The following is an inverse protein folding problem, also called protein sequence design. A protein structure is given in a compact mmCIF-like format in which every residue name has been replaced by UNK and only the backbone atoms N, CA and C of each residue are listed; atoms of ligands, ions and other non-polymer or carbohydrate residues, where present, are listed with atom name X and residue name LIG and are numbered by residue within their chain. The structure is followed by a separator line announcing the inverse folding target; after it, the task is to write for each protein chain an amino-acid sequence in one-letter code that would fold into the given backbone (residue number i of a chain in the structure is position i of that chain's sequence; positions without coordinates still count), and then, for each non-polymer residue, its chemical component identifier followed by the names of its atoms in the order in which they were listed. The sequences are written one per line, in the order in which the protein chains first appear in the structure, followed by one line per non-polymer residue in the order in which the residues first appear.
data_IF_803016948821
#
_entry.id   IF_803016948821
#
_cell.length_a   1.000
_cell.length_b   1.000
_cell.length_c   1.000
_cell.angle_alpha   90.00
_cell.angle_beta   90.00
_cell.angle_gamma   90.00
#
_symmetry.space_group_name_H-M   'P 1'
#
loop_
_entity.id
_entity.type
_entity.pdbx_description
1 polymer ?
#
# COMPACT_ATOMS: atom_id res chain seq x y z
N UNK A 1 14.45 -30.52 -44.28
CA UNK A 1 14.14 -29.39 -44.19
C UNK A 1 14.51 -29.65 -42.59
N UNK A 2 15.96 -30.19 -42.05
CA UNK A 2 16.32 -29.82 -40.45
C UNK A 2 17.80 -29.18 -40.34
N UNK A 3 18.26 -28.49 -41.71
CA UNK A 3 19.44 -27.26 -41.61
C UNK A 3 19.26 -26.26 -41.38
N UNK A 4 17.90 -25.94 -41.63
CA UNK A 4 17.95 -24.10 -41.43
C UNK A 4 17.50 -23.84 -39.56
N UNK A 5 16.90 -24.85 -39.04
CA UNK A 5 16.54 -25.05 -38.15
C UNK A 5 17.55 -25.11 -36.91
N UNK A 6 18.49 -26.02 -37.06
CA UNK A 6 20.00 -26.07 -36.06
C UNK A 6 20.61 -24.53 -36.41
N UNK A 7 20.56 -24.07 -37.66
CA UNK A 7 21.39 -22.79 -37.85
C UNK A 7 20.79 -21.20 -37.06
N UNK A 8 19.82 -21.43 -37.19
CA UNK A 8 18.92 -20.38 -36.55
C UNK A 8 19.40 -20.45 -35.31
N UNK A 9 19.10 -21.80 -34.72
CA UNK A 9 19.13 -21.76 -32.79
C UNK A 9 20.72 -21.90 -32.49
N UNK A 10 21.42 -22.03 -33.29
CA UNK A 10 23.16 -21.97 -32.89
C UNK A 10 23.31 -20.40 -33.18
N UNK A 11 22.92 -19.33 -33.63
CA UNK A 11 23.26 -17.96 -34.09
C UNK A 11 22.50 -17.52 -33.03
N UNK A 12 21.38 -18.15 -32.30
CA UNK A 12 20.32 -17.27 -31.27
C UNK A 12 21.38 -17.71 -29.73
N UNK A 13 21.80 -18.84 -29.81
CA UNK A 13 22.75 -19.18 -28.66
C UNK A 13 23.98 -18.45 -28.78
N UNK A 14 24.63 -18.44 -29.64
CA UNK A 14 25.62 -17.14 -30.17
C UNK A 14 25.76 -15.80 -29.75
N UNK A 15 24.64 -15.34 -30.42
CA UNK A 15 24.02 -13.85 -29.92
C UNK A 15 23.54 -13.77 -28.32
N UNK A 16 23.22 -14.86 -27.90
CA UNK A 16 22.94 -14.38 -26.53
C UNK A 16 24.12 -14.69 -25.37
N UNK A 17 24.38 -15.27 -25.75
CA UNK A 17 25.98 -15.19 -25.42
C UNK A 17 27.31 -14.61 -25.79
N UNK A 18 26.92 -13.47 -26.46
CA UNK A 18 27.73 -12.01 -26.83
C UNK A 18 27.17 -11.19 -26.42
N UNK A 19 25.49 -10.90 -26.26
CA UNK A 19 24.86 -9.57 -24.74
C UNK A 19 25.27 -10.28 -23.71
N UNK A 20 24.99 -11.80 -23.32
CA UNK A 20 25.51 -11.49 -21.82
C UNK A 20 27.14 -11.62 -21.39
N UNK A 21 28.61 -11.66 -22.33
CA UNK A 21 29.84 -11.61 -21.84
C UNK A 21 30.07 -9.37 -21.55
N UNK A 22 28.95 -8.87 -23.20
CA UNK A 22 29.05 -7.46 -22.83
C UNK A 22 28.96 -6.80 -21.80
N UNK A 23 27.49 -7.46 -20.87
CA UNK A 23 26.95 -6.98 -19.84
C UNK A 23 28.00 -7.48 -18.45
N UNK A 24 28.77 -8.29 -18.94
CA UNK A 24 30.05 -8.82 -17.83
C UNK A 24 31.16 -7.64 -17.73
N UNK A 25 31.66 -7.50 -18.74
CA UNK A 25 32.39 -6.71 -19.44
C UNK A 25 32.10 -5.31 -19.24
N UNK A 26 31.15 -4.42 -19.14
CA UNK A 26 30.72 -3.37 -18.73
C UNK A 26 30.86 -3.06 -17.16
N UNK A 27 30.53 -4.00 -16.65
CA UNK A 27 30.71 -3.77 -15.06
C UNK A 27 31.71 -4.18 -13.92
N UNK A 28 33.27 -3.15 -14.90
CA UNK A 28 34.51 -3.58 -14.43
C UNK A 28 34.91 -1.93 -14.26
N UNK A 29 35.37 -1.58 -12.84
CA UNK A 29 36.08 -0.35 -12.83
C UNK A 29 35.33 1.03 -12.45
N UNK A 30 35.06 1.26 -11.60
CA UNK A 30 35.79 2.37 -10.58
C UNK A 30 34.97 1.69 -9.20
N UNK A 31 35.56 0.74 -8.18
CA UNK A 31 35.99 0.62 -7.28
C UNK A 31 36.69 2.41 -6.34
N UNK A 32 35.94 3.16 -6.12
CA UNK A 32 36.01 3.95 -4.79
C UNK A 32 35.18 3.15 -3.99
N UNK A 33 36.47 2.79 -2.96
CA UNK A 33 35.73 2.08 -1.84
C UNK A 33 36.02 3.41 -0.65
N UNK A 34 34.11 4.18 -0.81
CA UNK A 34 33.75 4.86 0.10
C UNK A 34 33.50 4.40 1.47
N UNK A 35 33.98 4.16 2.30
CA UNK A 35 33.86 3.82 3.85
C UNK A 35 32.34 3.87 4.30
N UNK A 36 32.02 2.54 4.21
CA UNK A 36 30.46 1.92 4.50
C UNK A 36 29.96 2.40 5.66
N UNK A 37 29.71 3.43 5.46
CA UNK A 37 28.60 3.97 6.53
C UNK A 37 27.94 2.87 7.25
N UNK A 38 28.09 2.04 7.85
CA UNK A 38 27.98 1.32 8.66
C UNK A 38 26.26 1.87 9.64
N UNK A 39 26.33 3.18 10.14
CA UNK A 39 25.16 3.72 10.59
C UNK A 39 23.60 3.47 10.49
N UNK A 40 23.13 3.62 11.10
CA UNK A 40 21.37 3.08 11.03
C UNK A 40 20.95 3.88 10.17
N UNK A 41 20.27 4.63 9.10
CA UNK A 41 19.27 5.51 8.77
C UNK A 41 18.83 6.11 10.30
N UNK A 42 19.28 7.22 11.22
CA UNK A 42 18.24 7.41 12.13
C UNK A 42 16.82 7.93 11.94
N UNK A 43 16.59 8.35 10.30
CA UNK A 43 15.59 8.69 10.11
C UNK A 43 14.93 7.55 9.64
N UNK A 44 13.50 6.74 10.03
CA UNK A 44 12.82 5.43 9.24
C UNK A 44 12.07 5.77 8.85
N UNK A 45 11.90 5.11 7.49
CA UNK A 45 11.12 5.99 6.59
C UNK A 45 9.27 4.97 7.13
N UNK A 46 8.24 5.70 7.71
CA UNK A 46 7.18 4.81 7.66
C UNK A 46 5.79 5.13 7.03
N UNK A 47 5.29 3.94 6.31
CA UNK A 47 4.44 3.94 5.61
C UNK A 47 2.99 2.92 6.06
N UNK A 48 1.64 3.22 6.22
CA UNK A 48 0.86 2.92 6.82
C UNK A 48 -0.40 2.61 6.13
N UNK A 49 -0.82 1.57 5.27
CA UNK A 49 -2.14 1.43 5.01
C UNK A 49 -2.71 0.46 5.29
N UNK A 50 -4.24 0.90 5.79
CA UNK A 50 -5.06 -0.33 5.77
C UNK A 50 -4.37 -1.16 7.06
N UNK A 51 -4.46 -2.45 6.45
CA UNK A 51 -4.13 -3.63 7.30
C UNK A 51 -2.73 -3.57 7.95
N UNK A 52 -1.82 -2.96 7.28
CA UNK A 52 -0.43 -2.85 7.76
C UNK A 52 0.57 -1.56 7.64
N UNK A 53 1.40 -1.74 8.37
CA UNK A 53 2.29 -0.56 8.06
C UNK A 53 3.80 -1.41 8.07
N UNK A 54 4.55 -0.60 7.01
CA UNK A 54 6.10 -0.82 6.66
C UNK A 54 6.75 0.44 7.50
N UNK A 55 7.70 -0.22 8.05
CA UNK A 55 9.13 0.35 8.68
C UNK A 55 10.71 0.52 7.37
N UNK A 56 10.76 0.88 7.11
CA UNK A 56 11.71 1.28 6.39
C UNK A 56 13.30 1.59 6.70
N UNK A 57 14.54 0.66 6.51
CA UNK A 57 15.22 1.32 7.18
C UNK A 57 16.63 0.88 6.20
N UNK A 58 17.50 1.75 6.07
CA UNK A 58 18.66 1.81 5.17
C UNK A 58 19.83 1.41 6.15
N UNK A 59 20.32 0.35 5.33
CA UNK A 59 22.09 -0.45 6.10
C UNK A 59 23.08 -0.79 5.15
N UNK A 60 23.89 0.37 4.64
CA UNK A 60 24.62 0.74 3.74
C UNK A 60 23.98 1.07 2.65
N UNK A 61 24.38 -0.32 1.69
CA UNK A 61 23.26 -0.17 0.30
C UNK A 61 22.06 -1.09 0.45
N UNK A 62 22.11 -1.76 1.27
CA UNK A 62 20.75 -2.43 1.47
C UNK A 62 19.16 -2.02 2.75
N UNK A 63 18.71 -2.44 1.62
CA UNK A 63 16.87 -1.58 2.15
C UNK A 63 16.54 -3.14 3.37
N UNK A 64 15.95 -2.87 4.96
CA UNK A 64 15.39 -3.62 5.15
C UNK A 64 13.65 -3.19 5.30
N UNK A 65 12.95 -3.97 5.09
CA UNK A 65 11.46 -3.38 5.25
C UNK A 65 11.00 -4.68 6.29
N UNK A 66 10.29 -3.89 7.39
CA UNK A 66 9.64 -4.40 8.31
C UNK A 66 8.28 -4.12 8.24
N UNK A 67 7.41 -5.22 7.94
CA UNK A 67 5.84 -5.43 8.08
C UNK A 67 5.04 -5.71 9.08
N UNK A 68 4.36 -4.72 10.12
CA UNK A 68 3.91 -5.39 10.83
C UNK A 68 2.14 -4.56 10.83
N UNK A 69 1.03 -5.71 11.36
CA UNK A 69 -0.36 -5.58 11.45
C UNK A 69 -0.12 -3.60 11.99
N UNK A 70 -0.95 -3.21 11.40
CA UNK A 70 -1.02 -1.80 11.45
C UNK A 70 -1.09 -1.45 13.01
N UNK A 71 0.29 -0.61 13.68
CA UNK A 71 -0.52 -0.59 15.36
C UNK A 71 -1.12 0.76 15.62
N UNK A 72 -1.16 1.47 14.86
CA UNK A 72 -1.46 2.59 14.83
C UNK A 72 -3.11 2.52 14.88
N UNK A 73 -3.94 2.61 16.05
CA UNK A 73 -5.44 2.76 15.90
C UNK A 73 -6.15 3.67 16.65
N UNK A 74 -6.76 4.48 15.83
CA UNK A 74 -7.13 5.43 16.30
C UNK A 74 -8.61 5.57 17.06
N UNK A 75 -9.52 4.88 16.61
CA UNK A 75 -11.09 3.96 17.07
C UNK A 75 -10.97 2.52 17.07
N UNK A 76 -12.27 1.97 17.98
CA UNK A 76 -12.04 0.41 17.28
C UNK A 76 -13.26 0.03 17.80
N UNK A 77 -14.31 -0.16 16.99
CA UNK A 77 -15.51 -1.09 17.81
C UNK A 77 -16.07 -1.77 17.14
N UNK A 78 -16.55 -3.36 17.51
CA UNK A 78 -16.35 -4.50 17.53
C UNK A 78 -15.83 -4.99 16.26
N UNK A 79 -14.12 -5.15 16.48
CA UNK A 79 -13.14 -5.29 15.51
C UNK A 79 -12.92 -5.01 14.52
N UNK A 80 -13.28 -3.43 14.12
CA UNK A 80 -13.55 -2.81 13.08
C UNK A 80 -12.32 -1.53 13.41
N UNK A 81 -11.41 -1.21 13.11
CA UNK A 81 -10.35 -0.50 13.33
C UNK A 81 -10.00 0.79 12.41
N UNK A 82 -10.61 1.80 12.58
CA UNK A 82 -9.72 3.08 12.18
C UNK A 82 -8.29 3.56 12.48
N UNK A 83 -7.48 2.83 11.39
CA UNK A 83 -6.34 3.39 11.21
C UNK A 83 -5.64 4.69 10.26
N UNK A 84 -4.63 5.01 10.93
CA UNK A 84 -4.39 6.63 9.77
C UNK A 84 -3.72 5.64 8.49
N UNK A 85 -3.69 6.21 7.59
CA UNK A 85 -3.08 6.01 6.18
C UNK A 85 -2.17 7.33 6.06
N UNK A 86 -0.63 7.12 6.69
CA UNK A 86 0.55 7.69 6.66
C UNK A 86 1.27 7.62 5.37
N UNK A 87 1.58 8.73 4.94
CA UNK A 87 3.19 8.35 3.60
C UNK A 87 2.86 7.63 2.50
N UNK A 88 1.47 7.43 2.08
CA UNK A 88 1.19 6.37 1.13
C UNK A 88 0.75 6.90 -0.07
N UNK A 89 1.24 7.97 -0.32
CA UNK A 89 1.73 8.49 -1.71
C UNK A 89 1.50 7.84 -2.92
N UNK A 90 1.20 7.92 -4.12
CA UNK A 90 1.30 6.62 -5.24
C UNK A 90 3.14 6.28 -5.00
N UNK A 91 3.71 7.44 -5.16
CA UNK A 91 5.38 7.55 -4.96
C UNK A 91 5.66 6.36 -4.03
N UNK A 92 5.41 6.98 -3.01
CA UNK A 92 5.73 5.48 -1.46
C UNK A 92 5.57 4.09 -1.85
N UNK A 93 4.01 4.08 -2.41
CA UNK A 93 3.77 2.39 -2.42
C UNK A 93 4.43 2.08 -3.77
N UNK A 94 4.61 2.92 -4.82
CA UNK A 94 4.78 1.91 -6.08
C UNK A 94 7.13 2.18 -5.78
N UNK A 95 7.08 2.48 -5.14
CA UNK A 95 8.76 3.01 -4.44
C UNK A 95 8.80 1.96 -3.52
N UNK A 96 8.06 1.18 -2.73
CA UNK A 96 8.22 0.43 -2.16
C UNK A 96 8.06 -1.02 -3.24
N UNK A 97 6.91 -1.26 -3.88
CA UNK A 97 7.09 -2.37 -5.04
C UNK A 97 7.92 -2.63 -5.39
N UNK A 98 8.73 -1.02 -6.24
CA UNK A 98 9.63 -1.43 -6.44
C UNK A 98 11.10 -2.18 -6.16
N UNK A 99 11.32 -1.26 -4.73
CA UNK A 99 12.61 -2.09 -4.01
C UNK A 99 12.20 -3.60 -3.85
N UNK A 100 11.30 -3.95 -3.47
CA UNK A 100 11.09 -5.24 -3.53
C UNK A 100 10.81 -6.28 -4.98
N UNK A 101 10.45 -5.53 -5.81
CA UNK A 101 10.42 -6.13 -6.91
C UNK A 101 11.94 -6.51 -7.90
N UNK A 102 12.55 -5.27 -7.40
CA UNK A 102 13.88 -5.01 -8.34
C UNK A 102 15.10 -5.55 -7.48
N UNK A 103 15.61 -5.44 -6.31
CA UNK A 103 16.33 -5.67 -5.12
C UNK A 103 16.06 -6.82 -4.36
N UNK A 104 14.89 -7.62 -4.47
CA UNK A 104 14.66 -8.94 -3.46
C UNK A 104 16.11 -10.13 -3.80
N UNK A 105 16.62 -10.38 -2.12
CA UNK A 105 17.87 -11.21 -2.61
C UNK A 105 16.79 -12.64 -3.29
N UNK A 106 17.65 -13.61 -3.52
CA UNK A 106 17.25 -15.11 -3.68
C UNK A 106 16.91 -15.44 -2.31
N UNK A 107 16.23 -16.89 -2.31
CA UNK A 107 15.34 -17.63 -1.30
C UNK A 107 16.95 -17.90 -0.74
N UNK A 108 17.85 -18.53 -1.73
CA UNK A 108 18.78 -19.06 -1.19
C UNK A 108 19.94 -18.46 -0.37
N UNK A 109 20.16 -16.96 -0.98
CA UNK A 109 20.64 -16.65 0.28
C UNK A 109 20.34 -15.72 1.57
N UNK A 110 18.84 -16.19 1.13
CA UNK A 110 17.89 -15.76 2.83
C UNK A 110 18.29 -17.24 3.84
N UNK A 111 18.27 -18.15 3.30
CA UNK A 111 18.66 -19.33 3.53
C UNK A 111 20.00 -19.35 4.11
N UNK A 112 20.94 -18.78 3.56
CA UNK A 112 22.06 -19.30 3.90
C UNK A 112 23.06 -17.92 4.80
N UNK A 113 21.83 -16.83 4.95
CA UNK A 113 22.12 -15.88 6.08
C UNK A 113 21.39 -15.90 7.26
N UNK A 114 20.89 -16.96 7.27
CA UNK A 114 19.79 -16.93 8.37
C UNK A 114 20.45 -17.14 9.48
N UNK A 115 21.28 -18.22 9.64
CA UNK A 115 21.97 -18.65 10.84
C UNK A 115 22.66 -17.36 11.52
N UNK A 116 23.19 -16.30 10.53
CA UNK A 116 23.74 -14.77 10.79
C UNK A 116 23.13 -14.32 11.41
N UNK A 117 21.61 -14.29 10.81
CA UNK A 117 20.63 -13.59 11.88
C UNK A 117 20.32 -13.92 13.08
N UNK A 118 19.86 -15.11 13.25
CA UNK A 118 19.86 -15.76 14.00
C UNK A 118 21.22 -15.22 15.17
N UNK A 119 22.06 -15.26 15.20
CA UNK A 119 23.38 -15.10 15.81
C UNK A 119 23.48 -13.71 16.29
N UNK A 120 22.59 -12.76 15.28
CA UNK A 120 23.01 -11.06 15.89
C UNK A 120 21.57 -11.11 16.26
N UNK A 121 20.41 -11.82 16.34
CA UNK A 121 19.26 -11.82 17.06
C UNK A 121 19.62 -11.91 18.53
N UNK A 122 20.80 -13.52 18.92
CA UNK A 122 20.94 -13.55 20.30
C UNK A 122 22.04 -12.89 20.84
N UNK A 123 22.77 -12.25 20.45
CA UNK A 123 23.41 -10.85 20.50
C UNK A 123 22.92 -9.81 20.87
N UNK A 124 21.57 -9.27 20.71
CA UNK A 124 21.05 -8.54 20.57
C UNK A 124 20.50 -8.48 21.84
N UNK A 125 19.83 -9.64 22.80
CA UNK A 125 19.11 -10.20 23.14
C UNK A 125 17.47 -10.50 22.75
N UNK A 126 17.67 -11.11 21.46
CA UNK A 126 16.30 -11.47 20.79
C UNK A 126 16.51 -12.54 20.86
N UNK A 127 16.42 -13.64 21.78
CA UNK A 127 16.99 -15.13 21.42
C UNK A 127 15.45 -16.33 21.34
N UNK A 128 14.83 -15.11 21.68
CA UNK A 128 13.46 -15.71 21.51
C UNK A 128 12.47 -15.61 20.73
N UNK A 129 13.09 -14.36 19.27
CA UNK A 129 12.76 -14.73 18.05
C UNK A 129 13.19 -15.43 17.23
N UNK A 130 11.75 -16.03 16.75
CA UNK A 130 12.18 -17.37 16.09
C UNK A 130 11.19 -16.71 14.97
N UNK A 131 12.63 -16.40 14.00
CA UNK A 131 12.95 -16.27 12.50
C UNK A 131 13.12 -17.50 11.55
N UNK A 132 12.29 -17.34 10.28
CA UNK A 132 12.36 -18.75 9.22
C UNK A 132 11.95 -17.46 7.91
N UNK A 133 12.58 -18.62 7.21
CA UNK A 133 12.71 -18.24 5.70
C UNK A 133 11.16 -18.56 4.70
N UNK A 134 9.81 -17.66 4.30
CA UNK A 134 8.95 -18.08 3.81
C UNK A 134 8.72 -17.65 1.96
N UNK A 135 9.13 -18.21 0.89
CA UNK A 135 9.39 -17.66 -0.59
C UNK A 135 11.04 -16.89 -0.28
N UNK A 136 10.48 -15.32 -0.58
CA UNK A 136 11.11 -14.24 -0.92
C UNK A 136 11.48 -13.35 0.81
N UNK A 137 10.72 -13.41 1.89
CA UNK A 137 10.41 -12.48 2.77
C UNK A 137 11.03 -13.61 4.45
N UNK A 138 11.80 -13.12 5.06
CA UNK A 138 11.59 -13.71 6.29
C UNK A 138 9.89 -13.80 7.47
N UNK A 139 9.58 -13.97 8.02
CA UNK A 139 8.85 -14.33 8.67
C UNK A 139 9.01 -14.49 10.20
N UNK A 140 8.47 -13.99 11.10
CA UNK A 140 8.72 -13.49 12.44
C UNK A 140 7.73 -13.15 13.52
N UNK A 141 7.53 -13.31 14.58
CA UNK A 141 6.69 -12.88 15.60
C UNK A 141 6.91 -11.68 15.72
N UNK A 142 7.05 -10.73 15.40
CA UNK A 142 7.36 -9.30 16.12
C UNK A 142 6.31 -8.12 17.13
N UNK A 143 5.68 -9.16 17.49
CA UNK A 143 4.50 -8.40 18.73
C UNK A 143 5.38 -8.35 19.89
N UNK A 144 5.15 -7.12 20.51
CA UNK A 144 5.85 -6.47 20.96
C UNK A 144 7.47 -6.58 21.35
N UNK A 145 7.91 -6.63 20.04
CA UNK A 145 9.18 -7.26 19.97
C UNK A 145 10.08 -5.66 19.48
N UNK A 146 11.62 -5.16 19.57
CA UNK A 146 11.66 -3.73 19.18
C UNK A 146 12.37 -3.90 17.91
N UNK A 147 11.52 -3.32 16.91
CA UNK A 147 11.98 -3.40 15.30
C UNK A 147 13.19 -2.72 15.21
N UNK A 148 13.06 -1.81 15.69
CA UNK A 148 14.96 -0.92 15.16
C UNK A 148 15.74 -2.36 15.52
N UNK A 149 15.80 -3.08 16.69
CA UNK A 149 16.82 -3.98 17.11
C UNK A 149 16.94 -5.18 15.46
N UNK A 150 15.56 -5.60 15.73
CA UNK A 150 15.68 -6.78 14.53
C UNK A 150 16.09 -5.87 12.85
N UNK A 151 15.79 -5.11 12.53
CA UNK A 151 16.25 -4.24 11.47
C UNK A 151 17.86 -4.42 11.14
N UNK A 152 18.42 -3.69 12.71
CA UNK A 152 19.92 -3.79 12.73
C UNK A 152 20.41 -5.31 12.51
N UNK A 153 20.20 -6.06 13.22
CA UNK A 153 20.56 -7.56 13.54
C UNK A 153 20.61 -8.09 12.21
N UNK A 154 19.78 -7.75 11.38
CA UNK A 154 19.44 -8.11 9.70
C UNK A 154 20.47 -7.22 8.91
N UNK A 155 20.30 -5.74 9.17
CA UNK A 155 20.95 -4.91 8.49
C UNK A 155 22.76 -5.65 8.00
N UNK A 156 22.97 -5.72 9.52
CA UNK A 156 24.42 -6.56 10.14
C UNK A 156 24.79 -7.33 8.91
N UNK A 157 23.90 -8.19 8.34
CA UNK A 157 23.85 -9.36 7.98
C UNK A 157 23.58 -8.75 6.47
N UNK A 158 23.12 -8.11 6.25
CA UNK A 158 23.26 -8.10 4.39
C UNK A 158 23.75 -6.81 4.09
N UNK A 159 24.64 -5.99 4.88
CA UNK A 159 24.71 -4.59 4.09
C UNK A 159 25.85 -4.76 3.55
N UNK A 160 26.52 -5.80 3.48
CA UNK A 160 27.81 -6.09 2.15
C UNK A 160 26.82 -6.08 0.91
N UNK A 161 25.38 -5.73 0.98
CA UNK A 161 24.97 -6.59 -0.22
C UNK A 161 23.82 -5.11 -0.78
N UNK A 162 23.34 -4.75 -2.15
CA UNK A 162 22.47 -3.84 -2.25
C UNK A 162 21.44 -4.69 -2.75
N UNK A 163 20.53 -4.76 -1.76
CA UNK A 163 19.39 -5.61 -1.66
C UNK A 163 18.51 -4.98 -0.75
N UNK A 164 16.98 -5.21 -1.08
CA UNK A 164 16.02 -5.18 -0.03
C UNK A 164 15.38 -6.29 0.54
N UNK A 165 15.66 -6.69 1.83
CA UNK A 165 15.24 -7.75 2.22
C UNK A 165 14.15 -7.36 3.34
N UNK A 166 13.05 -8.29 3.45
CA UNK A 166 11.26 -8.36 3.82
C UNK A 166 11.71 -8.83 5.00
N UNK A 167 10.89 -8.44 6.27
CA UNK A 167 10.43 -8.89 7.22
C UNK A 167 8.88 -9.29 7.66
N UNK A 168 8.43 -10.01 7.73
CA UNK A 168 6.79 -10.13 7.88
C UNK A 168 6.45 -10.70 9.49
N UNK A 169 5.47 -9.76 9.83
CA UNK A 169 4.84 -10.37 11.00
C UNK A 169 4.00 -11.80 10.70
N UNK A 170 4.23 -12.47 11.39
CA UNK A 170 3.53 -13.58 11.25
C UNK A 170 2.18 -13.67 11.11
N UNK A 171 1.73 -12.54 12.01
CA UNK A 171 0.00 -12.35 12.35
C UNK A 171 -0.60 -11.52 10.85
N UNK A 172 -0.03 -10.81 9.97
CA UNK A 172 -0.29 -10.65 8.95
C UNK A 172 -0.62 -12.02 8.10
N UNK A 173 0.20 -13.12 8.28
CA UNK A 173 -0.06 -14.22 7.16
C UNK A 173 -1.38 -14.80 8.06
N UNK A 174 -1.25 -14.82 9.55
CA UNK A 174 -2.62 -15.07 10.39
C UNK A 174 -3.81 -15.17 9.63
N UNK A 175 -3.73 -13.66 9.55
CA UNK A 175 -4.99 -12.68 8.92
C UNK A 175 -5.43 -12.99 7.68
N UNK A 176 -4.46 -12.87 6.77
CA UNK A 176 -4.32 -13.45 5.23
C UNK A 176 -5.58 -14.75 4.81
N UNK A 177 -4.44 -15.47 5.54
CA UNK A 177 -5.39 -16.98 5.77
C UNK A 177 -6.84 -16.87 6.37
N UNK A 178 -7.20 -16.42 7.51
CA UNK A 178 -8.46 -15.97 8.24
C UNK A 178 -9.35 -15.30 6.90
N UNK A 179 -8.90 -14.48 5.98
CA UNK A 179 -9.52 -13.51 4.96
C UNK A 179 -10.17 -14.44 4.33
N UNK A 180 -9.15 -15.44 3.22
CA UNK A 180 -9.71 -15.91 2.40
C UNK A 180 -10.37 -17.31 3.04
N UNK A 181 -9.90 -17.89 4.19
CA UNK A 181 -10.76 -19.21 4.82
C UNK A 181 -12.21 -18.74 5.30
N UNK A 182 -12.50 -17.52 5.85
CA UNK A 182 -14.14 -16.78 5.59
C UNK A 182 -14.28 -16.58 4.72
N UNK A 183 -13.75 -16.84 3.49
CA UNK A 183 -14.72 -15.98 2.28
C UNK A 183 -14.92 -14.14 2.53
N UNK A 184 -14.55 -13.81 3.51
CA UNK A 184 -14.58 -12.44 3.20
C UNK A 184 -13.89 -11.82 2.27
N UNK A 185 -13.34 -12.13 1.77
CA UNK A 185 -12.32 -11.65 0.41
C UNK A 185 -13.46 -11.48 -1.11
N UNK A 186 -13.92 -12.94 -1.08
CA UNK A 186 -14.62 -13.00 -1.80
C UNK A 186 -16.45 -12.18 -2.01
N UNK A 187 -16.96 -12.05 -0.74
CA UNK A 187 -17.84 -11.05 -0.20
C UNK A 187 -17.76 -9.63 -0.97
N UNK A 188 -16.39 -9.18 -0.65
CA UNK A 188 -16.09 -7.50 -1.64
C UNK A 188 -15.26 -7.84 -2.49
N UNK A 189 -15.40 -8.74 -3.60
CA UNK A 189 -15.17 -8.83 -5.04
C UNK A 189 -16.47 -9.17 -5.60
N UNK A 190 -17.19 -9.45 -5.20
CA UNK A 190 -18.59 -9.41 -5.61
C UNK A 190 -19.30 -7.93 -6.53
N UNK A 191 -19.27 -8.40 -7.56
CA UNK A 191 -20.10 -6.80 -7.64
C UNK A 191 -21.16 -6.45 -7.17
N UNK A 192 -20.93 -5.08 -6.49
CA UNK A 192 -21.51 -4.54 -6.17
C UNK A 192 -23.14 -4.67 -6.71
N UNK A 193 -24.15 -5.72 -6.66
CA UNK A 193 -25.92 -5.68 -6.67
C UNK A 193 -26.42 -4.81 -6.29
N UNK A 194 -26.36 -3.58 -6.38
CA UNK A 194 -27.48 -2.48 -5.42
C UNK A 194 -28.93 -2.63 -5.24
N UNK A 195 -29.12 -3.97 -5.55
CA UNK A 195 -30.02 -4.63 -4.81
C UNK A 195 -30.44 -5.36 -4.06
N UNK A 196 -29.21 -5.54 -3.53
CA UNK A 196 -28.79 -6.25 -2.64
C UNK A 196 -29.30 -5.28 -1.10
N UNK A 197 -29.83 -6.07 0.02
CA UNK A 197 -29.83 -5.12 1.20
C UNK A 197 -28.48 -4.82 1.57
N UNK A 198 -27.77 -5.37 1.62
CA UNK A 198 -26.12 -5.65 1.86
C UNK A 198 -25.20 -3.64 1.61
N UNK A 199 -25.69 -3.82 -0.11
CA UNK A 199 -24.76 -3.16 -0.81
C UNK A 199 -25.62 -1.70 -0.44
N UNK A 200 -27.11 -1.80 -0.76
CA UNK A 200 -28.12 -0.33 -0.56
C UNK A 200 -27.67 0.28 1.36
N UNK A 201 -27.36 -0.58 2.31
CA UNK A 201 -27.46 0.01 3.65
C UNK A 201 -25.72 0.04 3.85
N UNK A 202 -25.03 -0.06 3.20
CA UNK A 202 -23.26 0.03 3.10
C UNK A 202 -23.12 1.62 2.36
N UNK A 203 -24.03 1.71 1.48
CA UNK A 203 -24.21 2.58 0.47
C UNK A 203 -24.97 4.38 1.29
N UNK A 204 -25.75 3.84 1.68
CA UNK A 204 -26.86 5.00 2.93
C UNK A 204 -25.98 5.14 3.94
N UNK A 205 -24.55 3.93 4.69
CA UNK A 205 -23.85 4.95 5.50
C UNK A 205 -22.91 5.69 5.32
N UNK A 206 -22.29 5.27 3.98
CA UNK A 206 -21.30 6.02 3.41
C UNK A 206 -21.88 7.33 2.92
N UNK A 207 -22.88 7.80 2.03
CA UNK A 207 -23.36 9.27 1.62
C UNK A 207 -23.92 9.85 3.13
N UNK A 208 -24.48 9.53 4.21
CA UNK A 208 -24.38 10.00 5.46
C UNK A 208 -23.38 10.64 5.67
N UNK A 209 -22.45 9.77 5.90
CA UNK A 209 -20.93 9.92 6.21
C UNK A 209 -19.90 11.50 6.03
N UNK A 210 -20.81 10.98 4.20
CA UNK A 210 -19.95 12.02 3.52
C UNK A 210 -20.69 13.19 3.79
N UNK A 211 -22.13 13.47 3.63
CA UNK A 211 -23.05 14.42 3.97
C UNK A 211 -22.54 15.17 5.30
N UNK A 212 -22.30 14.48 6.55
CA UNK A 212 -22.12 15.04 7.91
C UNK A 212 -20.56 15.36 8.07
N UNK A 213 -19.42 15.34 7.29
CA UNK A 213 -18.35 15.20 6.99
C UNK A 213 -18.47 16.68 5.65
N UNK A 214 -19.16 17.17 5.44
CA UNK A 214 -19.62 18.27 4.55
C UNK A 214 -19.73 19.41 4.91
N UNK A 215 -20.28 18.73 5.88
CA UNK A 215 -21.39 19.65 6.86
C UNK A 215 -20.65 20.72 8.32
N UNK A 216 -19.35 19.63 8.54
CA UNK A 216 -18.44 20.25 9.45
C UNK A 216 -17.35 20.65 8.84
N UNK A 217 -17.16 20.88 7.64
CA UNK A 217 -15.78 21.04 7.22
C UNK A 217 -15.04 20.11 7.46
N UNK A 218 -15.07 18.87 7.74
CA UNK A 218 -14.03 17.86 7.28
C UNK A 218 -13.99 17.06 6.51
N UNK A 219 -14.76 17.19 5.16
CA UNK A 219 -14.46 16.89 4.10
C UNK A 219 -13.36 16.64 2.69
N UNK A 220 -12.38 15.88 2.55
CA UNK A 220 -12.05 15.70 1.40
C UNK A 220 -12.33 14.63 0.67
N UNK A 221 -12.36 13.88 0.73
CA UNK A 221 -12.55 12.86 -0.19
C UNK A 221 -12.90 11.27 0.77
N UNK A 222 -13.76 10.75 -0.17
CA UNK A 222 -14.00 9.23 0.73
C UNK A 222 -14.43 8.76 -0.25
N UNK A 223 -13.68 7.08 -0.39
CA UNK A 223 -13.62 6.13 -1.31
C UNK A 223 -14.50 4.69 0.10
N UNK A 224 -14.93 4.28 -1.01
CA UNK A 224 -15.62 2.84 -0.59
C UNK A 224 -14.53 2.05 -1.67
N UNK A 225 -13.86 0.74 -0.81
CA UNK A 225 -12.32 0.18 -0.94
C UNK A 225 -12.71 -1.26 -1.53
N UNK A 226 -13.44 -1.39 -0.80
CA UNK A 226 -13.75 -3.20 -1.16
C UNK A 226 -12.64 -4.36 -1.16
N UNK A 227 -11.25 -4.12 -1.68
CA UNK A 227 -10.16 -5.43 -1.89
C UNK A 227 -9.23 -3.68 -2.24
N UNK A 228 -8.04 -3.74 -0.78
CA UNK A 228 -6.96 -2.97 -0.62
C UNK A 228 -5.81 -3.61 -1.19
N UNK A 229 -4.64 -3.55 -1.38
CA UNK A 229 -3.70 -4.80 -1.74
C UNK A 229 -2.22 -4.02 -1.15
N UNK A 230 -1.88 -5.21 -0.48
CA UNK A 230 -0.70 -4.97 0.23
C UNK A 230 0.64 -4.74 -1.15
N UNK A 231 1.21 -3.48 -0.98
CA UNK A 231 2.60 -2.78 -2.03
C UNK A 231 3.83 -4.00 -1.53
N UNK A 232 3.48 -5.06 -0.36
CA UNK A 232 4.76 -5.72 -0.51
C UNK A 232 4.80 -7.36 -1.38
N UNK A 233 3.73 -7.56 -1.87
CA UNK A 233 2.91 -8.82 -2.10
C UNK A 233 1.74 -9.29 -2.86
N UNK A 234 1.06 -7.94 -3.14
CA UNK A 234 0.06 -8.41 -3.89
C UNK A 234 -1.47 -8.41 -3.34
N UNK A 235 -1.17 -9.11 -2.13
CA UNK A 235 -2.43 -9.82 -1.71
C UNK A 235 -3.46 -9.12 -1.18
N UNK A 236 -4.70 -9.13 -1.49
CA UNK A 236 -6.32 -8.39 -1.48
C UNK A 236 -6.25 -8.75 -0.50
N UNK A 237 -6.89 -7.78 1.05
CA UNK A 237 -7.47 -7.55 2.19
C UNK A 237 -8.54 -6.71 2.08
N UNK A 238 -9.92 -6.89 3.16
CA UNK A 238 -10.67 -5.99 2.97
C UNK A 238 -10.80 -4.72 3.04
N UNK A 239 -10.94 -3.83 2.78
CA UNK A 239 -10.50 -1.98 3.31
C UNK A 239 -12.37 -1.60 3.57
N UNK A 240 -12.78 -1.19 4.27
CA UNK A 240 -14.21 -0.79 4.22
C UNK A 240 -14.25 0.47 3.50
N UNK A 241 -13.70 1.49 3.99
CA UNK A 241 -13.48 2.85 3.92
C UNK A 241 -12.26 3.19 3.97
N UNK A 242 -11.75 4.52 2.92
CA UNK A 242 -11.12 5.50 2.89
C UNK A 242 -11.38 6.56 3.47
N UNK A 243 -11.09 7.12 4.01
CA UNK A 243 -11.91 8.58 4.74
C UNK A 243 -10.65 9.76 4.45
N UNK A 244 -10.50 10.57 3.81
CA UNK A 244 -9.82 11.84 3.87
C UNK A 244 -10.23 12.82 4.59
N UNK A 245 -9.66 14.14 5.42
CA UNK A 245 -10.30 14.86 5.88
C UNK A 245 -9.45 16.10 6.36
N UNK A 246 -10.51 17.55 5.82
CA UNK A 246 -9.19 18.64 6.23
C UNK A 246 -8.93 18.97 7.78
N UNK A 247 -8.07 18.97 7.74
CA UNK A 247 -7.31 18.86 9.59
C UNK A 247 -7.16 17.49 10.20
N UNK A 248 -7.01 17.50 11.21
CA UNK A 248 -6.41 15.86 11.65
C UNK A 248 -8.13 15.14 12.51
N UNK A 249 -7.70 14.27 13.04
CA UNK A 249 -8.93 13.25 13.28
C UNK A 249 -9.33 13.69 14.54
N UNK A 250 -8.85 14.43 15.63
CA UNK A 250 -9.07 14.85 16.65
C UNK A 250 -10.44 15.86 16.22
N UNK A 251 -10.46 16.79 15.27
CA UNK A 251 -11.61 17.63 14.67
C UNK A 251 -12.64 16.78 14.34
N UNK A 252 -12.40 15.73 13.49
CA UNK A 252 -13.65 14.96 12.92
C UNK A 252 -14.20 13.71 13.77
N UNK A 253 -13.99 13.68 14.55
CA UNK A 253 -13.48 12.02 15.12
C UNK A 253 -14.96 12.09 15.98
N UNK A 254 -16.03 13.03 16.08
CA UNK A 254 -17.26 12.34 16.63
C UNK A 254 -17.66 11.90 15.37
N UNK A 255 -17.99 12.89 14.29
CA UNK A 255 -18.58 12.15 13.13
C UNK A 255 -18.13 10.66 12.84
N UNK A 256 -16.78 10.88 12.71
CA UNK A 256 -16.16 9.03 12.10
C UNK A 256 -16.86 8.06 13.27
N UNK A 257 -16.28 8.62 14.40
CA UNK A 257 -16.22 7.41 15.21
C UNK A 257 -18.50 6.69 15.44
N UNK A 258 -19.25 7.91 15.18
CA UNK A 258 -20.34 7.45 14.80
C UNK A 258 -20.94 6.83 13.46
N UNK A 259 -20.45 6.94 12.83
CA UNK A 259 -20.42 6.50 11.51
C UNK A 259 -20.00 4.99 11.39
N UNK A 260 -19.08 4.81 12.33
CA UNK A 260 -18.13 3.70 12.53
C UNK A 260 -18.79 2.63 12.99
N UNK A 261 -19.22 3.51 14.29
CA UNK A 261 -20.28 2.25 15.01
C UNK A 261 -21.91 2.23 14.44
N UNK A 262 -22.21 2.98 13.75
CA UNK A 262 -23.29 2.48 12.90
C UNK A 262 -23.19 1.71 11.54
N UNK A 263 -21.98 1.68 11.32
CA UNK A 263 -21.21 0.85 9.65
C UNK A 263 -21.03 -0.88 10.95
N UNK A 264 -20.30 -0.52 12.07
CA UNK A 264 -20.01 -2.17 12.48
C UNK A 264 -21.51 -3.02 12.65
N UNK A 265 -22.21 -2.02 13.85
CA UNK A 265 -23.46 -2.61 13.77
C UNK A 265 -24.19 -3.30 12.85
N UNK A 266 -24.29 -2.81 11.46
CA UNK A 266 -24.68 -3.57 10.11
C UNK A 266 -23.60 -4.83 9.76
N UNK A 267 -22.71 -4.22 9.20
CA UNK A 267 -22.08 -5.04 9.38
C UNK A 267 -21.43 -6.78 9.80
N UNK A 268 -21.38 -6.32 11.13
CA UNK A 268 -21.30 -7.76 11.68
C UNK A 268 -22.66 -8.78 11.98
N UNK A 269 -23.96 -8.41 11.00
CA UNK A 269 -24.65 -9.32 10.67
C UNK A 269 -24.17 -10.52 9.33
N UNK A 270 -23.19 -9.78 8.70
CA UNK A 270 -22.70 -10.44 7.50
C UNK A 270 -21.13 -11.15 8.04
N UNK A 271 -20.48 -10.53 8.54
CA UNK A 271 -18.98 -10.70 8.58
C UNK A 271 -18.69 -10.94 10.03
N UNK A 272 -18.66 -12.22 10.54
CA UNK A 272 -18.50 -12.61 12.44
C UNK A 272 -17.57 -11.59 12.59
N UNK A 273 -17.52 -11.08 14.15
CA UNK A 273 -16.65 -10.27 14.59
C UNK A 273 -14.96 -10.81 14.77
N UNK A 274 -14.59 -11.91 14.61
CA UNK A 274 -13.33 -12.76 14.84
C UNK A 274 -12.63 -11.95 13.32
N UNK A 275 -13.25 -11.76 12.36
CA UNK A 275 -12.02 -10.86 11.30
C UNK A 275 -12.24 -9.50 11.55
N UNK A 276 -11.08 -9.30 11.53
CA UNK A 276 -10.97 -7.42 11.76
C UNK A 276 -11.01 -7.06 10.55
N UNK A 277 -11.59 -6.02 10.54
CA UNK A 277 -12.01 -4.92 9.08
C UNK A 277 -11.12 -3.72 9.75
N UNK A 278 -10.87 -2.87 8.48
CA UNK A 278 -10.17 -2.03 8.54
C UNK A 278 -10.62 -0.89 8.15
N UNK A 279 -10.57 0.17 8.37
CA UNK A 279 -10.59 1.69 8.00
C UNK A 279 -9.87 2.91 7.63
N UNK A 280 -9.53 3.64 6.44
CA UNK A 280 -8.26 4.47 6.67
C UNK A 280 -8.68 5.41 6.67
N UNK A 281 -7.82 6.54 7.13
CA UNK A 281 -8.03 7.84 7.44
C UNK A 281 -6.68 8.87 6.83
N UNK A 282 -6.56 9.63 5.79
CA UNK A 282 -5.95 10.37 5.91
C UNK A 282 -6.14 11.55 5.92
N UNK A 283 -5.19 12.60 6.53
CA UNK A 283 -5.00 13.77 7.33
C UNK A 283 -4.57 14.76 6.34
N UNK A 284 -5.24 15.64 6.36
CA UNK A 284 -4.65 17.39 5.37
C UNK A 284 -5.05 18.46 5.98
N UNK A 285 -4.29 18.80 7.03
CA UNK A 285 -4.21 20.18 8.19
C UNK A 285 -4.16 21.07 7.38
N UNK A 286 -3.44 21.63 5.66
CA UNK A 286 -3.42 22.05 5.22
C UNK A 286 -4.53 22.48 4.23
N UNK A 287 -5.46 21.95 4.50
CA UNK A 287 -6.46 21.85 3.68
C UNK A 287 -6.21 20.41 2.07
N UNK A 288 -7.40 20.52 1.42
CA UNK A 288 -7.16 19.58 0.95
C UNK A 288 -7.13 20.29 -0.74
N UNK A 289 -6.14 20.13 -1.12
CA UNK A 289 -5.62 20.31 -2.36
C UNK A 289 -5.38 18.77 -3.43
N UNK A 290 -5.83 18.15 -4.07
CA UNK A 290 -6.08 17.40 -5.12
C UNK A 290 -5.65 17.98 -6.34
N UNK A 291 -4.46 17.85 -6.99
CA UNK A 291 -4.18 18.19 -7.75
C UNK A 291 -4.77 17.13 -8.99
N UNK A 292 -6.01 17.07 -9.65
CA UNK A 292 -6.14 16.22 -10.30
C UNK A 292 -4.93 16.49 -11.83
N UNK A 293 -4.44 15.41 -11.93
CA UNK A 293 -3.51 15.27 -13.13
C UNK A 293 -4.57 14.48 -14.37
N UNK A 294 -4.46 15.62 -15.38
CA UNK A 294 -4.96 15.13 -16.66
C UNK A 294 -4.00 14.64 -17.21
N UNK A 295 -3.75 13.26 -18.10
CA UNK A 295 -2.58 13.10 -18.92
C UNK A 295 -2.98 12.95 -19.96
N UNK A 296 -3.26 13.93 -21.08
CA UNK A 296 -2.99 14.06 -22.51
C UNK A 296 -1.99 13.69 -22.79
N UNK A 297 -2.03 12.33 -22.92
CA UNK A 297 -0.31 12.42 -24.08
C UNK A 297 0.45 12.07 -23.33
N UNK A 298 1.94 12.38 -24.08
CA UNK A 298 3.07 11.89 -23.10
C UNK A 298 3.76 13.17 -22.40
N UNK A 299 2.68 14.14 -22.31
CA UNK A 299 2.68 15.18 -21.50
C UNK A 299 2.13 15.70 -20.39
N UNK A 300 2.44 15.68 -19.18
CA UNK A 300 1.62 16.31 -17.97
C UNK A 300 1.08 17.72 -17.69
N UNK A 301 -0.03 18.04 -17.83
CA UNK A 301 -0.50 19.08 -17.89
C UNK A 301 -1.40 19.28 -16.71
N UNK A 302 -0.35 20.11 -15.40
CA UNK A 302 -1.22 20.85 -14.54
C UNK A 302 -2.21 21.23 -15.22
N UNK A 303 -3.54 21.21 -14.50
CA UNK A 303 -4.79 22.00 -14.71
C UNK A 303 -4.61 23.27 -13.12
N UNK A 304 -5.07 24.02 -13.68
CA UNK A 304 -5.10 24.93 -12.21
C UNK A 304 -6.34 25.10 -11.90
N UNK A 305 -6.15 25.08 -10.18
CA UNK A 305 -7.33 24.95 -9.48
C UNK A 305 -8.07 25.81 -9.63
N UNK A 306 -8.93 26.40 -10.43
CA UNK A 306 -9.73 27.58 -11.05
C UNK A 306 -9.77 28.75 -9.71
N UNK A 307 -9.60 29.80 -9.83
CA UNK A 307 -10.18 31.12 -8.90
C UNK A 307 -11.60 31.55 -9.83
N UNK A 308 -12.26 32.17 -8.76
CA UNK A 308 -13.59 32.49 -9.39
C UNK A 308 -13.45 33.63 -10.74
N UNK A 309 -14.33 32.97 -11.88
CA UNK A 309 -14.30 34.24 -12.48
C UNK A 309 -15.49 33.71 -13.58
N UNK A 310 -16.45 34.19 -13.95
CA UNK A 310 -17.91 34.42 -15.15
C UNK A 310 -17.46 33.25 -16.31
N UNK A 311 -18.98 33.04 -16.50
CA UNK A 311 -19.50 32.20 -17.47
C UNK A 311 -19.17 32.49 -19.01
N UNK A 312 -18.74 31.40 -19.86
CA UNK A 312 -18.93 31.45 -21.33
C UNK A 312 -18.02 30.59 -21.95
N UNK A 313 -18.18 29.57 -22.30
CA UNK A 313 -17.56 28.55 -22.90
C UNK A 313 -18.88 27.26 -23.55
N UNK A 314 -19.81 27.62 -24.56
CA UNK A 314 -20.50 27.27 -24.98
C UNK A 314 -19.60 25.41 -25.55
N UNK A 315 -20.88 24.30 -24.84
CA UNK A 315 -20.47 22.99 -25.49
C UNK A 315 -19.40 22.66 -27.27
N UNK A 316 -18.48 22.23 -27.32
CA UNK A 316 -18.47 21.36 -28.66
C UNK A 316 -18.49 20.06 -28.57
N UNK A 317 -18.39 18.86 -29.46
CA UNK A 317 -17.68 17.42 -29.51
C UNK A 317 -17.63 16.96 -28.22
N UNK A 318 -18.38 15.68 -27.88
CA UNK A 318 -18.23 14.32 -28.02
C UNK A 318 -16.97 13.23 -27.08
N UNK A 319 -16.98 12.99 -26.03
CA UNK A 319 -16.17 11.65 -25.55
C UNK A 319 -15.00 11.43 -25.88
N UNK A 320 -14.12 10.67 -25.30
CA UNK A 320 -14.55 9.79 -24.14
C UNK A 320 -13.63 10.04 -22.72
N UNK A 321 -14.64 9.83 -21.88
CA UNK A 321 -14.26 10.00 -20.19
C UNK A 321 -13.40 8.72 -19.82
N UNK A 322 -12.71 7.78 -21.02
CA UNK A 322 -12.60 6.20 -20.58
C UNK A 322 -11.04 6.22 -20.15
N UNK A 323 -10.43 6.64 -19.31
CA UNK A 323 -9.11 6.10 -18.65
C UNK A 323 -9.07 6.80 -17.50
N UNK A 324 -10.14 6.94 -16.35
CA UNK A 324 -10.21 6.78 -15.40
C UNK A 324 -10.88 5.34 -15.07
N UNK A 325 -11.78 4.80 -15.78
CA UNK A 325 -12.87 3.48 -15.35
C UNK A 325 -11.88 2.08 -15.26
N UNK A 326 -10.45 2.47 -15.11
CA UNK A 326 -10.06 0.86 -15.14
C UNK A 326 -9.45 0.33 -13.44
N UNK A 327 -9.28 0.89 -13.08
CA UNK A 327 -9.13 0.69 -11.22
C UNK A 327 -9.95 1.14 -10.45
N UNK A 328 -10.80 1.54 -10.49
CA UNK A 328 -11.64 2.23 -9.15
C UNK A 328 -13.24 1.87 -10.31
N UNK A 329 -14.29 1.26 -9.39
CA UNK A 329 -15.58 0.61 -9.34
C UNK A 329 -16.31 2.13 -9.58
N UNK A 330 -17.28 1.98 -10.58
CA UNK A 330 -17.85 3.28 -10.78
C UNK A 330 -18.58 4.02 -9.69
N UNK A 331 -18.78 3.86 -8.42
CA UNK A 331 -19.34 4.73 -7.84
C UNK A 331 -18.19 6.14 -7.32
N UNK A 332 -17.08 6.22 -7.58
CA UNK A 332 -16.06 7.16 -7.23
C UNK A 332 -16.08 8.27 -8.68
N UNK A 333 -16.66 7.90 -9.89
CA UNK A 333 -16.97 9.20 -10.52
C UNK A 333 -18.07 9.81 -10.13
N UNK A 334 -19.20 9.27 -9.65
CA UNK A 334 -20.22 9.43 -8.89
C UNK A 334 -19.89 10.88 -8.46
N UNK A 335 -19.38 10.43 -7.05
CA UNK A 335 -19.23 11.85 -6.21
C UNK A 335 -17.89 12.84 -6.82
N UNK A 336 -17.48 12.75 -7.29
CA UNK A 336 -16.45 14.18 -7.66
C UNK A 336 -17.37 14.64 -9.08
N UNK A 337 -18.46 14.22 -9.51
CA UNK A 337 -19.27 15.26 -10.45
C UNK A 337 -20.36 15.39 -9.68
N UNK A 338 -20.72 14.96 -8.29
CA UNK A 338 -22.00 15.59 -7.59
C UNK A 338 -21.28 16.51 -7.10
N UNK A 339 -20.14 16.32 -6.31
CA UNK A 339 -19.64 17.17 -5.39
C UNK A 339 -18.68 18.49 -5.96
N UNK A 340 -18.28 18.83 -7.65
CA UNK A 340 -18.76 19.82 -8.48
C UNK A 340 -19.51 20.35 -8.83
N UNK A 341 -20.46 19.69 -9.20
CA UNK A 341 -22.24 20.34 -9.61
C UNK A 341 -22.83 21.00 -8.37
N UNK A 342 -22.41 20.86 -7.04
CA UNK A 342 -23.73 21.67 -5.85
C UNK A 342 -22.33 22.55 -5.68
N UNK A 343 -21.18 22.49 -6.17
CA UNK A 343 -20.55 23.69 -6.01
C UNK A 343 -20.37 25.17 -7.54
N UNK A 344 -20.85 24.32 -8.17
CA UNK A 344 -21.31 25.00 -9.41
C UNK A 344 -23.17 26.41 -9.20
N UNK A 345 -23.49 25.22 -8.14
CA UNK A 345 -25.25 25.90 -7.76
C UNK A 345 -25.24 27.23 -6.88
N UNK A 346 -23.88 27.27 -5.82
CA UNK A 346 -24.10 28.43 -5.26
C UNK A 346 -23.01 30.00 -5.43
#
# INVERSE_FOLDING_TARGET
MTSLLHKVLLISILLSLLVFNYVVTSVSASTIESPINKDVSTNVDVVSHGLETVYEYRYGESTILIVVVNPNVLFSYRNIHVVPNKNTSISDISDIIRKVSEFSPSVVTLYRRLNAIRGRLVANGLSELDIRVEGLVYVANLSGKPIDRIARAIGEVFGDLNVTVVVLDERILGLRRLYVDSGVIELFRETSDFNSDYWRTLNKTFYSLVEDLVNSGCHCFTGAYGIAYSPIDGFGYPLLLSIYISGNYEKCREIIEKHVVELADFIRNYIPEEIPLYISISEFPSGCKFQLFERIGNETVQIPSGEQGDPGYETQSGHPLLYIATIVPAPVMGVVAYSMIKRHRK
#
